data_IF_954598625227
#
_entry.id   IF_954598625227
#
_cell.length_a   1.000
_cell.length_b   1.000
_cell.length_c   1.000
_cell.angle_alpha   90.00
_cell.angle_beta   90.00
_cell.angle_gamma   90.00
#
_symmetry.space_group_name_H-M   'P 1'
#
loop_
_entity.id
_entity.type
_entity.pdbx_description
1 polymer ?
#
# COMPACT_ATOMS: atom_id res chain seq x y z
N UNK A 1 2.78 6.00 -11.84
CA UNK A 1 2.98 5.63 -11.05
C UNK A 1 4.82 5.62 -10.84
N UNK A 2 5.52 5.92 -9.54
CA UNK A 2 6.69 5.44 -9.23
C UNK A 2 6.69 3.77 -8.50
N UNK A 3 7.18 2.86 -9.38
CA UNK A 3 7.06 1.34 -8.78
C UNK A 3 7.88 1.36 -7.37
N UNK A 4 7.85 -0.07 -7.03
CA UNK A 4 8.24 0.02 -5.26
C UNK A 4 9.74 -0.61 -5.51
N UNK A 5 10.63 -0.46 -4.78
CA UNK A 5 12.25 -0.42 -4.24
C UNK A 5 12.19 0.19 -3.12
N UNK A 6 12.72 -0.54 -1.65
CA UNK A 6 13.31 -0.47 -0.95
C UNK A 6 13.82 -1.41 -0.17
N UNK A 7 14.37 -1.40 1.06
CA UNK A 7 15.56 -2.29 1.35
C UNK A 7 14.94 -2.77 2.38
N UNK A 8 15.32 -3.77 2.92
CA UNK A 8 15.27 -4.73 4.11
C UNK A 8 16.25 -5.42 4.69
N UNK A 9 16.76 -5.43 5.37
CA UNK A 9 18.20 -5.62 5.98
C UNK A 9 19.24 -5.69 4.34
N UNK A 10 19.85 -6.89 3.98
CA UNK A 10 20.48 -6.99 3.01
C UNK A 10 19.98 -7.59 1.16
N UNK A 11 18.86 -7.55 1.88
CA UNK A 11 17.85 -7.72 0.80
C UNK A 11 17.04 -6.38 0.10
N UNK A 12 17.41 -6.27 -1.23
CA UNK A 12 16.62 -5.28 -2.06
C UNK A 12 15.46 -5.58 -2.10
N UNK A 13 14.28 -4.63 -2.11
CA UNK A 13 12.72 -5.66 -2.30
C UNK A 13 12.00 -4.49 -3.19
N UNK A 14 11.77 -5.19 -4.63
CA UNK A 14 11.15 -4.55 -5.31
C UNK A 14 9.69 -4.98 -6.17
N UNK A 15 9.03 -4.40 -6.54
CA UNK A 15 7.85 -4.78 -7.37
C UNK A 15 7.90 -4.78 -8.53
N UNK A 16 7.45 -6.29 -8.60
CA UNK A 16 7.74 -6.88 -10.06
C UNK A 16 5.99 -7.50 -10.52
N UNK A 17 5.05 -6.76 -11.39
CA UNK A 17 3.44 -6.57 -11.18
C UNK A 17 2.99 -6.61 -10.48
N UNK A 18 2.49 -7.66 -9.48
CA UNK A 18 1.45 -8.18 -8.15
C UNK A 18 1.93 -8.09 -6.95
N UNK A 19 3.44 -8.66 -7.30
CA UNK A 19 3.97 -9.07 -6.47
C UNK A 19 5.22 -8.45 -5.82
N UNK A 20 6.00 -8.34 -4.94
CA UNK A 20 6.97 -8.25 -4.13
C UNK A 20 8.21 -9.10 -4.48
N UNK A 21 9.28 -8.62 -4.62
CA UNK A 21 10.27 -9.65 -4.82
C UNK A 21 11.39 -9.04 -3.97
N UNK A 22 12.48 -9.94 -3.18
CA UNK A 22 13.38 -9.88 -2.51
C UNK A 22 14.50 -10.28 -3.43
N UNK A 23 15.92 -9.68 -3.93
CA UNK A 23 16.52 -9.72 -4.37
C UNK A 23 18.03 -9.74 -3.93
N UNK A 24 18.80 -10.25 -3.92
CA UNK A 24 19.75 -10.09 -3.52
C UNK A 24 20.53 -8.70 -4.54
N UNK A 25 21.22 -7.75 -3.53
CA UNK A 25 21.81 -6.10 -4.33
C UNK A 25 22.97 -6.37 -4.89
N UNK A 26 23.54 -7.51 -4.34
CA UNK A 26 25.19 -7.59 -5.35
C UNK A 26 24.81 -8.66 -6.53
N UNK A 27 23.86 -10.04 -6.48
CA UNK A 27 24.43 -10.73 -7.67
C UNK A 27 23.01 -10.68 -8.09
N UNK A 28 22.13 -9.91 -7.77
CA UNK A 28 20.59 -9.81 -8.64
C UNK A 28 19.87 -11.13 -8.57
N UNK A 29 19.99 -12.50 -8.03
CA UNK A 29 20.00 -13.90 -7.51
C UNK A 29 18.51 -13.26 -7.18
N UNK A 30 17.15 -14.21 -7.52
CA UNK A 30 16.11 -13.81 -6.51
C UNK A 30 16.38 -14.76 -5.33
N UNK A 31 15.74 -14.28 -4.06
CA UNK A 31 15.56 -14.76 -3.15
C UNK A 31 14.18 -15.51 -2.63
N UNK A 32 13.31 -14.56 -2.49
CA UNK A 32 12.03 -15.01 -2.58
C UNK A 32 10.83 -14.04 -3.51
N UNK A 33 9.73 -14.03 -3.21
CA UNK A 33 8.18 -13.73 -4.04
C UNK A 33 7.10 -13.89 -3.51
N UNK A 34 6.41 -12.68 -2.82
CA UNK A 34 5.28 -12.73 -2.19
C UNK A 34 4.14 -12.27 -3.07
N UNK A 35 2.84 -12.54 -3.51
CA UNK A 35 2.15 -11.75 -3.82
C UNK A 35 1.34 -10.67 -3.15
N UNK A 36 1.22 -9.55 -3.39
CA UNK A 36 0.30 -8.08 -2.76
C UNK A 36 -1.50 -8.38 -3.61
N UNK A 37 -1.62 -8.94 -4.33
CA UNK A 37 -2.19 -9.33 -5.39
C UNK A 37 -2.84 -10.70 -6.79
N UNK A 38 -3.59 -10.89 -6.45
CA UNK A 38 -3.80 -12.02 -7.63
C UNK A 38 -5.07 -11.14 -8.60
N UNK A 39 -4.18 -10.77 -9.95
CA UNK A 39 -4.61 -10.20 -10.59
C UNK A 39 -6.40 -10.91 -11.23
N UNK A 40 -7.67 -10.20 -11.00
CA UNK A 40 -8.60 -10.72 -11.94
C UNK A 40 -9.18 -9.85 -13.40
N UNK A 41 -10.03 -10.83 -14.21
CA UNK A 41 -10.66 -9.72 -15.27
C UNK A 41 -10.34 -10.76 -16.43
N UNK A 42 -11.27 -10.58 -17.22
CA UNK A 42 -11.46 -10.66 -18.24
C UNK A 42 -10.62 -10.20 -20.03
N UNK A 43 -10.41 -8.65 -19.82
CA UNK A 43 -9.40 -7.98 -20.79
C UNK A 43 -8.34 -7.80 -19.77
N UNK A 44 -7.26 -7.42 -20.53
CA UNK A 44 -5.90 -6.54 -19.99
C UNK A 44 -6.07 -5.44 -19.04
N UNK A 45 -7.05 -4.84 -19.14
CA UNK A 45 -7.43 -3.69 -18.81
C UNK A 45 -7.59 -4.07 -16.66
N UNK A 46 -8.66 -4.41 -16.91
CA UNK A 46 -8.70 -5.13 -15.17
C UNK A 46 -7.88 -6.00 -14.57
N UNK A 47 -6.75 -6.52 -15.51
CA UNK A 47 -5.77 -7.28 -14.94
C UNK A 47 -4.56 -6.59 -14.52
N UNK A 48 -4.64 -5.35 -14.87
CA UNK A 48 -3.38 -4.53 -14.10
C UNK A 48 -3.25 -4.05 -12.74
N UNK A 49 -2.58 -4.71 -12.44
CA UNK A 49 -2.00 -5.01 -11.02
C UNK A 49 -0.53 -4.42 -10.35
N UNK A 50 0.55 -3.61 -11.03
CA UNK A 50 1.16 -3.04 -10.67
C UNK A 50 1.59 -2.49 -9.79
N UNK A 51 2.54 -2.98 -8.63
CA UNK A 51 2.87 -1.90 -7.48
C UNK A 51 3.30 -0.73 -7.50
N UNK A 52 2.41 -0.01 -6.81
CA UNK A 52 2.37 1.29 -7.10
C UNK A 52 2.77 1.64 -6.25
N UNK A 53 4.22 3.02 -5.75
CA UNK A 53 4.50 3.62 -4.54
C UNK A 53 3.51 5.26 -4.10
N UNK A 54 3.64 5.69 -3.23
CA UNK A 54 5.06 4.84 -2.01
C UNK A 54 4.73 3.23 -1.35
N UNK A 55 5.21 2.61 -1.14
CA UNK A 55 4.90 1.42 0.18
C UNK A 55 5.90 1.92 1.02
N UNK A 56 5.20 1.11 2.49
CA UNK A 56 5.70 1.60 3.65
C UNK A 56 6.34 0.21 4.02
N UNK A 57 7.30 0.15 4.68
CA UNK A 57 7.91 -0.82 5.48
C UNK A 57 7.76 -0.38 7.06
N UNK A 58 7.09 -1.30 8.07
CA UNK A 58 6.88 -1.40 9.42
C UNK A 58 7.55 -2.41 9.96
N UNK A 59 8.89 -2.56 10.58
CA UNK A 59 9.78 -3.77 11.09
C UNK A 59 10.10 -4.61 9.52
N UNK A 60 9.77 -5.94 9.78
CA UNK A 60 9.46 -6.51 8.90
C UNK A 60 8.29 -6.76 8.00
N UNK A 61 7.22 -5.53 8.13
CA UNK A 61 6.03 -6.12 7.66
C UNK A 61 6.72 -5.04 6.44
N UNK A 62 5.82 -5.08 4.75
CA UNK A 62 6.14 -4.20 3.61
C UNK A 62 4.88 -4.02 3.46
N UNK A 63 3.85 -3.16 3.02
CA UNK A 63 2.94 -3.01 2.80
C UNK A 63 3.16 -2.02 1.57
N UNK A 64 2.10 -2.45 0.63
CA UNK A 64 2.10 -1.36 -0.59
C UNK A 64 0.29 -1.47 -1.60
N UNK A 65 0.16 -1.23 -2.79
CA UNK A 65 -0.59 -1.24 -3.46
C UNK A 65 -0.32 -2.10 -4.82
N UNK A 66 -1.82 -2.45 -5.28
CA UNK A 66 -1.40 -2.90 -6.35
C UNK A 66 -2.61 -2.48 -7.30
N UNK A 67 -2.08 -1.47 -8.11
CA UNK A 67 -2.49 -0.31 -8.71
C UNK A 67 -4.48 -1.15 -8.98
N UNK A 68 -4.95 -0.83 -8.61
CA UNK A 68 -6.39 -0.82 -8.85
C UNK A 68 -7.40 -1.92 -8.60
N UNK A 69 -6.54 -3.09 -7.93
CA UNK A 69 -6.52 -4.15 -7.20
C UNK A 69 -6.58 -4.17 -5.74
N UNK A 70 -5.67 -4.18 -5.03
CA UNK A 70 -6.04 -4.09 -3.79
C UNK A 70 -4.04 -3.74 -3.22
N UNK A 71 -5.04 -3.40 -1.52
CA UNK A 71 -3.50 -3.15 -0.61
C UNK A 71 -3.45 -4.31 0.13
N UNK A 72 -2.22 -4.25 0.32
CA UNK A 72 -1.67 -5.54 0.95
C UNK A 72 -0.23 -5.66 1.92
N UNK A 73 -0.02 -6.88 2.92
CA UNK A 73 1.10 -6.31 3.46
C UNK A 73 1.65 -8.08 3.62
N UNK A 74 3.24 -8.05 3.48
CA UNK A 74 3.74 -8.80 3.15
C UNK A 74 5.07 -9.09 4.15
N UNK A 75 5.44 -10.29 4.85
CA UNK A 75 6.23 -10.29 5.81
C UNK A 75 7.55 -10.64 4.70
N UNK A 76 8.84 -9.43 5.34
CA UNK A 76 10.04 -9.26 4.08
C UNK A 76 11.01 -10.55 4.71
N UNK A 77 11.28 -11.11 6.05
CA UNK A 77 11.90 -11.63 6.65
C UNK A 77 11.18 -12.97 5.79
N UNK A 78 10.08 -13.25 6.26
CA UNK A 78 9.73 -14.37 5.63
C UNK A 78 9.09 -15.57 4.08
N UNK A 79 9.31 -13.95 3.55
CA UNK A 79 9.03 -13.84 2.05
C UNK A 79 7.53 -14.09 1.85
N UNK A 80 6.62 -13.72 2.45
CA UNK A 80 4.95 -14.76 2.37
C UNK A 80 4.37 -13.57 2.59
N UNK A 81 2.59 -13.67 2.06
CA UNK A 81 1.93 -12.79 1.98
C UNK A 81 1.76 -12.46 3.83
N UNK A 82 1.61 -11.42 4.47
CA UNK A 82 0.20 -11.51 5.53
C UNK A 82 -0.98 -11.32 5.24
N UNK A 83 -1.94 -10.40 4.40
CA UNK A 83 -2.61 -10.14 4.18
C UNK A 83 -3.13 -9.42 3.09
N UNK A 84 -3.78 -9.28 2.51
CA UNK A 84 -4.73 -8.45 1.39
C UNK A 84 -6.10 -7.79 1.70
N UNK A 85 -6.55 -6.79 1.10
CA UNK A 85 -8.08 -6.29 0.87
C UNK A 85 -8.19 -5.79 -0.56
N UNK A 86 -9.39 -6.27 -1.15
CA UNK A 86 -9.47 -5.35 -2.29
C UNK A 86 -10.19 -4.64 -2.43
N UNK A 87 -9.46 -3.15 -2.68
CA UNK A 87 -9.96 -1.59 -3.08
C UNK A 87 -8.96 -1.46 -4.16
N UNK A 88 -9.66 -0.87 -4.77
CA UNK A 88 -9.50 -0.26 -6.15
C UNK A 88 -8.69 1.23 -5.82
N UNK A 89 -7.63 1.92 -6.51
CA UNK A 89 -7.39 2.62 -6.50
C UNK A 89 -5.54 3.00 -7.18
N UNK A 90 -5.20 4.33 -7.12
CA UNK A 90 -3.87 4.54 -8.29
C UNK A 90 -3.11 4.89 -7.37
N UNK A 91 -2.83 5.48 -5.69
CA UNK A 91 -2.24 5.96 -4.78
C UNK A 91 -1.90 4.76 -3.85
N UNK A 92 -0.26 5.07 -3.97
CA UNK A 92 0.05 4.12 -2.57
C UNK A 92 -0.16 4.68 -1.50
N UNK A 93 0.36 3.85 -0.56
CA UNK A 93 -0.07 3.40 1.36
C UNK A 93 0.35 4.60 1.90
N UNK A 94 0.13 4.46 2.98
CA UNK A 94 0.60 5.05 4.39
C UNK A 94 -0.05 4.22 5.41
N UNK A 95 1.49 3.79 6.41
CA UNK A 95 1.21 3.30 7.65
C UNK A 95 2.22 3.47 8.97
N UNK A 96 1.53 3.37 10.03
CA UNK A 96 2.26 3.00 11.17
C UNK A 96 2.35 1.36 11.58
N UNK A 97 2.81 1.63 12.41
CA UNK A 97 3.29 0.36 13.28
C UNK A 97 1.84 -0.36 13.78
N UNK A 98 0.63 0.47 13.63
CA UNK A 98 -0.84 -0.18 13.94
C UNK A 98 -1.61 -0.09 12.89
N UNK A 99 -1.82 0.67 12.25
CA UNK A 99 -2.47 0.99 10.75
C UNK A 99 -2.22 1.27 9.70
N UNK A 100 -2.86 0.66 8.34
CA UNK A 100 -2.17 0.95 6.72
C UNK A 100 -3.26 1.62 6.52
N UNK A 101 -3.59 2.80 5.47
CA UNK A 101 -4.11 3.69 5.46
C UNK A 101 -4.02 3.98 3.39
N UNK A 102 -4.74 3.98 2.45
CA UNK A 102 -5.10 4.03 1.23
C UNK A 102 -6.37 5.00 0.83
N UNK A 103 -6.41 5.81 0.07
CA UNK A 103 -8.12 5.91 -0.66
C UNK A 103 -8.16 5.37 -2.15
N UNK A 104 -9.44 4.74 -2.24
CA UNK A 104 -9.61 4.61 -3.15
C UNK A 104 -9.95 5.26 -4.57
N UNK A 105 -10.63 4.62 -5.77
CA UNK A 105 -11.09 5.36 -6.76
C UNK A 105 -11.68 6.98 -6.81
N UNK A 106 -12.57 6.61 -6.11
CA UNK A 106 -13.32 7.85 -5.53
C UNK A 106 -12.58 8.42 -4.50
N UNK A 107 -11.67 8.94 -4.24
CA UNK A 107 -10.80 9.28 -2.94
C UNK A 107 -11.74 8.86 -1.33
N UNK A 108 -12.62 7.94 -1.32
CA UNK A 108 -12.51 7.41 0.08
C UNK A 108 -12.09 6.59 0.58
N UNK A 109 -11.29 7.19 1.79
CA UNK A 109 -9.94 6.79 2.47
C UNK A 109 -10.63 5.19 3.56
N UNK A 110 -9.63 4.43 3.49
CA UNK A 110 -9.48 3.29 4.46
C UNK A 110 -8.33 3.28 5.17
N UNK A 111 -8.70 2.51 6.60
CA UNK A 111 -7.23 2.15 7.52
C UNK A 111 -7.75 0.93 7.98
N UNK A 112 -6.95 0.19 7.64
CA UNK A 112 -6.64 -1.58 8.13
C UNK A 112 -5.91 -1.63 9.43
N UNK A 113 -5.94 -2.86 10.44
CA UNK A 113 -4.76 -3.06 11.28
C UNK A 113 -3.72 -3.78 10.49
N UNK A 114 -2.49 -3.27 11.00
CA UNK A 114 -1.43 -3.64 10.26
C UNK A 114 -0.91 -5.23 10.75
N UNK A 115 -1.51 -5.58 11.75
CA UNK A 115 -1.14 -7.00 12.27
C UNK A 115 -2.15 -8.26 11.24
N UNK A 116 -3.25 -7.61 11.02
CA UNK A 116 -4.39 -8.82 10.36
C UNK A 116 -5.32 -8.02 9.13
N UNK A 117 -5.24 -6.77 8.87
CA UNK A 117 -6.12 -6.56 7.75
C UNK A 117 -7.69 -5.97 8.07
N UNK A 118 -7.83 -6.14 9.18
CA UNK A 118 -8.97 -5.59 9.75
C UNK A 118 -9.33 -4.42 9.38
N UNK A 119 -10.82 -3.72 9.26
CA UNK A 119 -10.83 -2.56 8.63
C UNK A 119 -10.96 -1.77 10.44
N UNK A 120 -9.79 -0.59 10.34
CA UNK A 120 -10.07 -0.30 11.72
C UNK A 120 -11.20 0.94 11.72
N UNK A 121 -10.91 1.86 10.29
CA UNK A 121 -12.26 2.82 9.94
C UNK A 121 -12.65 2.91 8.56
N UNK A 122 -13.21 3.87 8.18
CA UNK A 122 -13.08 4.65 6.88
C UNK A 122 -14.07 5.98 6.48
N UNK A 123 -13.52 6.83 5.76
CA UNK A 123 -13.82 8.16 5.93
C UNK A 123 -14.29 8.40 4.13
N UNK A 124 -15.48 9.15 3.85
CA UNK A 124 -15.52 9.53 2.49
C UNK A 124 -15.69 10.77 2.57
N UNK A 125 -15.46 12.15 3.34
CA UNK A 125 -16.12 13.31 3.69
C UNK A 125 -14.86 13.68 2.29
N UNK A 126 -13.85 13.38 1.39
CA UNK A 126 -13.05 13.80 0.72
C UNK A 126 -13.30 13.08 -0.84
N UNK A 127 -14.43 13.13 -1.26
CA UNK A 127 -14.77 12.20 -2.27
C UNK A 127 -14.87 13.47 -3.45
N UNK A 128 -14.15 12.76 -4.35
CA UNK A 128 -14.06 13.47 -5.87
C UNK A 128 -12.41 14.64 -5.86
N UNK A 129 -11.85 14.65 -4.70
CA UNK A 129 -10.84 15.39 -4.13
C UNK A 129 -9.45 15.50 -4.52
N UNK A 130 -9.38 14.71 -5.75
CA UNK A 130 -8.10 13.37 -6.03
C UNK A 130 -6.83 13.66 -4.78
N UNK A 131 -7.27 12.53 -3.75
CA UNK A 131 -6.00 12.63 -2.87
C UNK A 131 -4.77 12.47 -2.98
N UNK A 132 -3.67 12.84 -2.75
CA UNK A 132 -2.46 11.74 -2.94
C UNK A 132 -2.08 11.05 -1.85
N UNK A 133 -1.45 9.95 -2.03
CA UNK A 133 -0.69 8.88 -1.04
C UNK A 133 -0.79 9.51 0.69
N UNK A 134 -1.42 8.70 1.42
CA UNK A 134 -1.61 8.96 2.84
C UNK A 134 -0.01 8.97 3.40
N UNK A 135 0.09 10.18 4.13
CA UNK A 135 1.17 9.80 5.48
C UNK A 135 1.16 9.72 6.76
N UNK A 136 1.32 8.69 7.11
CA UNK A 136 0.99 8.56 8.16
C UNK A 136 2.48 8.81 9.21
N UNK A 137 1.96 9.70 10.65
CA UNK A 137 3.11 10.52 11.26
C UNK A 137 2.23 11.05 12.65
N UNK A 138 2.74 10.75 13.62
CA UNK A 138 2.71 11.92 15.01
C UNK A 138 1.45 11.12 15.37
N UNK A 139 0.42 10.16 15.11
CA UNK A 139 -1.18 10.04 15.22
C UNK A 139 -2.03 10.26 14.35
N UNK A 140 -1.31 11.07 13.38
CA UNK A 140 -2.58 11.61 12.37
C UNK A 140 -2.17 10.95 10.71
N UNK A 141 -2.82 11.16 9.79
CA UNK A 141 -3.18 10.65 8.54
C UNK A 141 -3.07 12.01 7.68
N UNK A 142 -2.23 12.26 6.95
CA UNK A 142 -1.90 13.49 6.45
C UNK A 142 -2.90 13.11 4.71
N UNK A 143 -2.99 14.02 4.32
CA UNK A 143 -3.83 13.47 2.52
C UNK A 143 -3.75 15.22 2.22
N UNK A 144 -2.69 14.96 0.81
CA UNK A 144 -3.02 16.08 0.42
C UNK A 144 -4.06 16.34 -1.24
N UNK A 145 -4.70 17.13 -1.17
CA UNK A 145 -5.69 17.23 -2.58
C UNK A 145 -5.42 18.02 -4.38
N UNK A 146 -6.18 17.63 -4.78
CA UNK A 146 -6.05 18.63 -6.10
C UNK A 146 -6.24 20.33 -5.71
N UNK A 147 -6.63 20.88 -4.93
CA UNK A 147 -6.54 22.20 -4.70
C UNK A 147 -5.16 23.00 -4.03
N UNK A 148 -4.67 22.06 -3.85
CA UNK A 148 -3.68 21.98 -2.97
C UNK A 148 -3.39 22.40 -1.32
N UNK A 149 -5.16 21.87 -0.38
CA UNK A 149 -5.09 21.74 0.52
C UNK A 149 -4.89 20.60 1.07
N UNK A 150 -3.67 20.26 2.55
CA UNK A 150 -3.61 19.51 3.45
C UNK A 150 -4.69 18.89 4.48
N UNK A 151 -5.02 17.76 4.19
CA UNK A 151 -5.89 17.39 5.43
C UNK A 151 -5.14 16.40 6.24
N UNK A 152 -5.59 16.93 7.68
CA UNK A 152 -4.71 15.82 9.03
C UNK A 152 -6.10 15.15 9.71
N UNK A 153 -6.10 13.64 9.77
CA UNK A 153 -7.26 13.13 10.37
C UNK A 153 -6.53 12.69 11.52
N UNK A 154 -7.46 12.15 12.38
CA UNK A 154 -7.04 11.49 14.00
C UNK A 154 -6.82 10.08 13.32
N UNK A 155 -5.69 9.43 13.55
CA UNK A 155 -5.45 8.01 13.00
C UNK A 155 -5.75 6.69 13.69
N UNK A 156 -6.49 7.25 14.44
CA UNK A 156 -7.68 6.31 14.99
C UNK A 156 -9.07 6.43 14.88
N UNK A 157 -9.38 7.39 14.45
CA UNK A 157 -11.22 7.60 14.30
C UNK A 157 -10.75 8.12 12.74
N UNK A 158 -10.18 8.27 11.74
CA UNK A 158 -10.28 9.09 10.75
C UNK A 158 -11.30 10.36 10.58
N UNK A 159 -11.28 10.85 11.30
CA UNK A 159 -12.01 12.01 11.65
C UNK A 159 -10.79 12.88 11.63
#
# INVERSE_FOLDING_TARGET
KAGVLLAYKDTLVVGQGPRLAGVDPLQGSLRWEASVATPRGTNEVERLADLVGPAVRQGELICARAFQSSVGCVNAERGSPLWNRLVGGANGVGADDRIVVAGDASDRLSAWKLANGDLAWSADQFQLRKLSAPLVLGGQVLVGDFEGQVHLLDRDTGK
#
